data_IF_315471907935
#
_entry.id   IF_315471907935
#
_cell.length_a   1.000
_cell.length_b   1.000
_cell.length_c   1.000
_cell.angle_alpha   90.00
_cell.angle_beta   90.00
_cell.angle_gamma   90.00
#
_symmetry.space_group_name_H-M   'P 1'
#
loop_
_entity.id
_entity.type
_entity.pdbx_description
1 polymer ?
#
# COMPACT_ATOMS: atom_id res chain seq x y z
N UNK A 1 11.08 0.14 18.11
CA UNK A 1 10.25 -0.33 17.95
C UNK A 1 10.39 -0.41 15.88
N UNK A 2 10.20 -1.92 15.60
CA UNK A 2 10.00 -1.53 14.09
C UNK A 2 9.03 -0.67 13.26
N UNK A 3 8.91 0.12 12.46
CA UNK A 3 7.91 0.62 11.68
C UNK A 3 6.82 -0.22 11.00
N UNK A 4 5.49 0.08 11.29
CA UNK A 4 4.53 -0.49 10.49
C UNK A 4 4.41 -1.11 9.39
N UNK A 5 4.19 -2.48 8.93
CA UNK A 5 4.19 -2.27 7.43
C UNK A 5 3.05 -2.24 6.94
N UNK A 6 3.39 -1.28 5.68
CA UNK A 6 1.95 -0.70 4.87
C UNK A 6 2.34 -0.90 3.28
N UNK A 7 1.42 -1.91 2.60
CA UNK A 7 1.18 -1.70 1.31
C UNK A 7 0.89 -0.43 0.50
N UNK A 8 1.25 0.31 -0.16
CA UNK A 8 0.36 1.22 -0.72
C UNK A 8 0.15 0.85 -2.03
N UNK A 9 -1.36 1.05 -2.84
CA UNK A 9 -1.81 0.36 -3.84
C UNK A 9 -1.66 1.22 -5.53
N UNK A 10 -0.94 2.13 -4.70
CA UNK A 10 -0.40 3.34 -5.98
C UNK A 10 0.96 4.30 -5.60
N UNK A 11 1.60 4.51 -6.64
CA UNK A 11 2.39 6.00 -6.35
C UNK A 11 1.95 7.24 -6.50
N UNK A 12 1.43 7.68 -5.24
CA UNK A 12 1.01 8.83 -4.81
C UNK A 12 1.99 9.88 -5.50
N UNK A 13 1.71 11.51 -5.00
CA UNK A 13 2.35 12.32 -5.19
C UNK A 13 3.54 12.45 -4.27
N UNK A 14 4.50 13.14 -4.24
CA UNK A 14 5.97 12.92 -3.27
C UNK A 14 5.58 13.39 -1.71
N UNK A 15 4.87 14.23 -1.74
CA UNK A 15 4.85 15.06 -0.74
C UNK A 15 4.26 13.77 0.42
N UNK A 16 2.95 13.24 -0.33
CA UNK A 16 2.40 11.67 0.30
C UNK A 16 3.17 10.83 0.67
N UNK A 17 4.12 10.43 -0.17
CA UNK A 17 4.47 9.27 -0.14
C UNK A 17 5.98 9.74 1.08
N UNK A 18 6.31 10.11 0.96
CA UNK A 18 7.79 11.04 2.37
C UNK A 18 7.46 10.51 3.67
N UNK A 19 6.02 11.21 3.68
CA UNK A 19 5.03 11.12 5.03
C UNK A 19 4.65 9.53 5.48
N UNK A 20 4.64 8.51 4.40
CA UNK A 20 4.34 7.09 4.50
C UNK A 20 5.53 6.38 4.58
N UNK A 21 6.80 7.57 3.69
CA UNK A 21 8.23 6.19 3.95
C UNK A 21 9.06 6.81 5.62
N UNK A 22 8.41 7.87 5.87
CA UNK A 22 9.24 8.54 7.05
C UNK A 22 8.60 7.55 8.63
N UNK A 23 7.07 7.56 8.34
CA UNK A 23 6.05 6.59 9.61
C UNK A 23 6.40 5.03 9.45
N UNK A 24 6.12 4.24 8.54
CA UNK A 24 6.26 3.28 8.12
C UNK A 24 7.18 2.64 7.11
N UNK A 25 7.08 1.00 6.83
CA UNK A 25 7.95 0.20 6.35
C UNK A 25 6.52 -0.10 4.99
N UNK A 26 7.33 0.87 3.87
CA UNK A 26 6.49 1.03 2.75
C UNK A 26 6.44 -0.01 1.87
N UNK A 27 5.79 -1.05 1.61
CA UNK A 27 5.48 -1.66 -0.05
C UNK A 27 4.96 -0.83 -1.13
N UNK A 28 5.68 -0.08 -2.22
CA UNK A 28 4.80 0.83 -3.17
C UNK A 28 4.44 -0.24 -4.30
N UNK A 29 3.47 -0.27 -4.73
CA UNK A 29 2.99 -0.88 -6.03
C UNK A 29 3.32 -0.11 -7.22
N UNK A 30 4.33 -0.55 -8.29
CA UNK A 30 5.05 -0.28 -9.32
C UNK A 30 4.94 0.44 -10.59
N UNK A 31 3.46 -0.43 -10.65
CA UNK A 31 2.38 -0.63 -12.20
C UNK A 31 1.61 0.87 -12.19
N UNK A 32 1.63 0.91 -13.48
CA UNK A 32 0.47 2.14 -13.65
C UNK A 32 -1.25 1.48 -13.76
N UNK A 33 -1.50 0.18 -13.64
CA UNK A 33 -2.78 -0.51 -13.54
C UNK A 33 -3.34 -0.43 -12.11
N UNK A 34 -3.81 -0.65 -11.21
CA UNK A 34 -4.24 -1.00 -10.27
C UNK A 34 -3.91 -2.57 -9.71
N UNK A 35 -3.18 -2.76 -8.53
CA UNK A 35 -3.01 -4.62 -8.40
C UNK A 35 -3.99 -5.16 -8.81
N UNK A 36 -4.33 -6.62 -9.09
CA UNK A 36 -5.38 -7.46 -8.96
C UNK A 36 -5.36 -7.88 -7.89
N UNK A 37 -6.57 -8.48 -7.18
CA UNK A 37 -7.64 -8.75 -6.41
C UNK A 37 -6.44 -9.66 -5.43
N UNK A 38 -6.12 -10.76 -6.46
CA UNK A 38 -5.14 -11.59 -5.81
C UNK A 38 -3.64 -11.24 -5.27
N UNK A 39 -3.05 -10.15 -6.31
CA UNK A 39 -1.67 -9.21 -5.55
C UNK A 39 -2.17 -8.73 -4.25
N UNK A 40 -3.08 -7.87 -4.29
CA UNK A 40 -3.72 -6.90 -3.04
C UNK A 40 -3.85 -8.19 -1.90
N UNK A 41 -4.40 -9.73 -1.65
CA UNK A 41 -4.80 -10.14 -0.55
C UNK A 41 -2.95 -10.71 -0.36
N UNK A 42 -2.50 -11.04 -1.12
CA UNK A 42 -1.01 -11.30 -1.39
C UNK A 42 -0.21 -10.39 -0.57
N UNK A 43 0.04 -9.39 -1.20
CA UNK A 43 1.22 -7.96 -0.17
C UNK A 43 0.35 -7.96 0.82
N UNK A 44 -0.97 -7.46 1.06
CA UNK A 44 -1.73 -7.62 2.37
C UNK A 44 -1.42 -8.73 3.78
N UNK A 45 -0.49 -9.80 2.87
CA UNK A 45 -0.74 -10.70 4.11
C UNK A 45 0.60 -10.50 4.73
N UNK A 46 0.62 -10.37 6.17
CA UNK A 46 1.37 -9.75 6.97
C UNK A 46 1.70 -8.12 7.12
N UNK A 47 1.15 -7.52 6.37
CA UNK A 47 0.83 -6.26 6.42
C UNK A 47 -0.12 -5.23 7.66
N UNK A 48 0.22 -4.45 8.48
CA UNK A 48 -0.13 -3.66 9.41
C UNK A 48 -1.74 -2.55 9.11
N UNK A 49 -0.80 -2.23 7.75
CA UNK A 49 -2.17 -1.20 7.25
C UNK A 49 -2.15 -1.24 5.56
N UNK A 50 -3.03 -0.90 4.87
CA UNK A 50 -2.95 -0.42 3.58
C UNK A 50 -3.60 1.26 3.11
N UNK A 51 -2.80 1.46 2.50
CA UNK A 51 -3.33 3.35 1.41
C UNK A 51 -3.82 2.52 0.00
N UNK A 52 -5.12 2.75 -0.24
CA UNK A 52 -5.79 2.13 -1.14
C UNK A 52 -6.33 3.51 -1.47
N UNK A 53 -6.98 3.42 -3.07
CA UNK A 53 -7.69 4.17 -3.90
C UNK A 53 -9.12 3.74 -3.91
N UNK A 54 -9.81 4.48 -4.48
CA UNK A 54 -11.35 4.29 -4.95
C UNK A 54 -11.28 3.14 -5.76
N UNK A 55 -10.92 2.69 -6.49
CA UNK A 55 -10.68 1.50 -7.49
C UNK A 55 -10.11 0.22 -6.61
N UNK A 56 -9.41 0.33 -5.34
CA UNK A 56 -9.35 -0.88 -4.84
C UNK A 56 -10.29 -1.49 -4.27
N UNK A 57 -10.90 -3.08 -4.55
CA UNK A 57 -11.62 -3.53 -3.76
C UNK A 57 -11.28 -4.15 -2.19
N UNK A 58 -11.91 -3.20 -1.19
CA UNK A 58 -12.00 -4.18 -0.35
C UNK A 58 -13.36 -4.48 0.51
N UNK A 59 -13.39 -5.77 0.28
CA UNK A 59 -14.62 -6.19 1.34
C UNK A 59 -14.12 -7.13 2.29
N UNK A 60 -15.24 -7.69 2.97
CA UNK A 60 -15.59 -8.48 4.35
C UNK A 60 -14.67 -10.09 4.25
#
# INVERSE_FOLDING_TARGET
MSKPKVFVTRVLPEGGLELIREACDADIWPEELPPSRAVLLDRMRGAEGIVSLLTDRVDA
#
